data_IF_796012549119
#
_entry.id   IF_796012549119
#
_cell.length_a   1.000
_cell.length_b   1.000
_cell.length_c   1.000
_cell.angle_alpha   90.00
_cell.angle_beta   90.00
_cell.angle_gamma   90.00
#
_symmetry.space_group_name_H-M   'P 1'
#
loop_
_entity.id
_entity.type
_entity.pdbx_description
1 polymer ?
#
# COMPACT_ATOMS: atom_id res chain seq x y z
N UNK A 1 21.99 -17.98 -1.62
CA UNK A 1 22.29 -17.86 -3.08
C UNK A 1 20.58 -18.16 -3.37
N UNK A 2 20.79 -19.66 -2.68
CA UNK A 2 19.56 -20.51 -2.97
C UNK A 2 17.96 -19.84 -2.82
N UNK A 3 17.89 -19.38 -1.50
CA UNK A 3 17.01 -18.75 -0.77
C UNK A 3 16.40 -17.08 -1.12
N UNK A 4 17.52 -16.44 -1.93
CA UNK A 4 17.25 -15.36 -2.53
C UNK A 4 16.49 -15.05 -3.94
N UNK A 5 17.17 -16.11 -4.84
CA UNK A 5 16.40 -16.56 -5.77
C UNK A 5 14.84 -17.30 -5.71
N UNK A 6 14.84 -17.97 -4.98
CA UNK A 6 13.34 -18.48 -4.50
C UNK A 6 12.05 -16.86 -4.05
N UNK A 7 12.83 -16.13 -3.42
CA UNK A 7 12.52 -14.35 -2.86
C UNK A 7 12.43 -14.27 -4.09
N UNK A 8 13.21 -13.71 -4.82
CA UNK A 8 12.85 -13.19 -6.53
C UNK A 8 11.80 -13.66 -6.91
N UNK A 9 11.77 -15.09 -7.37
CA UNK A 9 10.83 -16.25 -8.24
C UNK A 9 9.49 -15.57 -7.71
N UNK A 10 9.28 -15.78 -6.23
CA UNK A 10 8.29 -15.67 -5.56
C UNK A 10 7.61 -14.23 -5.67
N UNK A 11 8.84 -12.87 -5.56
CA UNK A 11 8.43 -11.17 -5.96
C UNK A 11 7.77 -11.27 -7.43
N UNK A 12 8.69 -11.95 -8.45
CA UNK A 12 8.35 -11.81 -10.06
C UNK A 12 6.81 -12.84 -10.00
N UNK A 13 6.55 -13.81 -8.93
CA UNK A 13 5.43 -14.74 -9.24
C UNK A 13 4.60 -14.15 -8.44
N UNK A 14 4.49 -12.59 -7.59
CA UNK A 14 3.61 -12.21 -6.83
C UNK A 14 2.93 -10.79 -7.02
N UNK A 15 3.77 -10.12 -8.41
CA UNK A 15 3.14 -9.47 -9.19
C UNK A 15 2.23 -10.56 -10.01
N UNK A 16 2.14 -11.43 -9.90
CA UNK A 16 2.02 -12.83 -10.79
C UNK A 16 1.04 -13.71 -9.64
N UNK A 17 0.10 -13.37 -8.66
CA UNK A 17 -0.70 -13.98 -8.28
C UNK A 17 -1.63 -15.18 -9.47
N UNK A 18 -0.59 -15.43 -10.42
CA UNK A 18 -0.95 -15.81 -12.00
C UNK A 18 -0.97 -17.48 -11.87
N UNK A 19 -1.48 -17.73 -10.50
CA UNK A 19 -2.48 -19.48 -10.49
C UNK A 19 -3.50 -19.19 -11.23
N UNK A 20 -4.14 -18.46 -11.66
CA UNK A 20 -5.16 -18.48 -12.45
C UNK A 20 -5.65 -17.68 -14.12
N UNK A 21 -4.54 -16.85 -14.45
CA UNK A 21 -4.66 -16.16 -15.95
C UNK A 21 -3.49 -16.34 -16.60
N UNK A 22 -3.21 -17.14 -17.46
CA UNK A 22 -2.61 -17.81 -18.32
C UNK A 22 -1.82 -16.55 -19.55
N UNK A 23 -2.82 -15.36 -19.85
CA UNK A 23 -2.68 -14.37 -20.81
C UNK A 23 -1.76 -13.64 -19.86
N UNK A 24 -1.78 -13.62 -17.77
CA UNK A 24 -0.87 -11.73 -17.97
C UNK A 24 0.37 -12.83 -17.29
N UNK A 25 0.74 -14.05 -17.63
CA UNK A 25 1.61 -15.00 -17.11
C UNK A 25 2.75 -14.80 -18.48
N UNK A 26 2.01 -14.55 -19.92
CA UNK A 26 2.61 -14.22 -20.99
C UNK A 26 2.90 -13.37 -21.10
N UNK A 27 1.71 -11.96 -20.68
CA UNK A 27 1.93 -10.94 -21.03
C UNK A 27 2.94 -10.27 -20.50
N UNK A 28 3.59 -10.62 -18.99
CA UNK A 28 4.56 -10.41 -17.94
C UNK A 28 6.12 -11.05 -18.27
N UNK A 29 5.49 -12.09 -18.89
CA UNK A 29 7.03 -13.04 -19.08
C UNK A 29 7.44 -12.05 -20.52
N UNK A 30 6.86 -11.03 -21.42
CA UNK A 30 6.93 -10.89 -22.59
C UNK A 30 7.34 -9.79 -22.19
N UNK A 31 7.09 -8.73 -21.62
CA UNK A 31 7.16 -7.51 -21.38
C UNK A 31 8.56 -7.55 -20.48
N UNK A 32 9.24 -8.39 -19.32
CA UNK A 32 10.38 -8.96 -19.25
C UNK A 32 11.32 -9.23 -20.56
N UNK A 33 11.14 -9.90 -20.83
CA UNK A 33 12.15 -10.60 -21.86
C UNK A 33 12.44 -9.59 -22.91
N UNK A 34 11.61 -8.93 -23.53
CA UNK A 34 12.06 -7.66 -23.79
C UNK A 34 12.89 -6.50 -23.47
N UNK A 35 12.74 -6.67 -22.23
CA UNK A 35 13.14 -5.35 -21.53
C UNK A 35 14.79 -5.87 -20.40
N UNK A 36 14.79 -7.42 -20.22
CA UNK A 36 15.71 -7.58 -19.83
C UNK A 36 17.19 -8.02 -20.56
N UNK A 37 16.86 -8.19 -22.08
CA UNK A 37 17.95 -8.17 -23.24
C UNK A 37 18.75 -6.50 -23.39
N UNK A 38 18.30 -5.30 -22.67
CA UNK A 38 18.95 -4.59 -22.70
C UNK A 38 20.10 -4.31 -21.10
N UNK A 39 19.36 -4.80 -20.61
CA UNK A 39 20.18 -4.53 -19.27
C UNK A 39 21.23 -5.94 -18.86
N UNK A 40 21.02 -7.00 -19.41
CA UNK A 40 22.81 -7.74 -19.27
C UNK A 40 23.53 -7.50 -19.85
N UNK A 41 24.45 -7.04 -18.97
CA UNK A 41 26.00 -7.06 -18.83
C UNK A 41 26.17 -8.16 -20.01
N UNK A 42 26.68 -6.91 -21.12
CA UNK A 42 27.27 -7.56 -22.43
C UNK A 42 29.09 -8.32 -22.19
N UNK A 43 29.77 -8.12 -21.57
CA UNK A 43 30.67 -8.36 -21.17
C UNK A 43 31.05 -9.61 -20.23
N UNK A 44 30.01 -9.92 -19.47
CA UNK A 44 29.97 -11.02 -18.36
C UNK A 44 28.90 -11.74 -18.48
N UNK A 45 28.26 -11.61 -19.34
CA UNK A 45 26.62 -11.88 -19.61
C UNK A 45 25.87 -12.39 -18.22
N UNK A 46 26.10 -11.53 -16.94
CA UNK A 46 25.76 -11.54 -16.12
C UNK A 46 24.36 -10.77 -16.03
N UNK A 47 23.37 -10.91 -15.19
CA UNK A 47 22.36 -10.33 -14.82
C UNK A 47 22.44 -9.94 -13.00
N UNK A 48 22.34 -8.60 -12.69
CA UNK A 48 22.96 -8.55 -11.05
C UNK A 48 21.78 -8.41 -10.55
N UNK A 49 21.32 -8.39 -9.56
CA UNK A 49 20.31 -9.47 -8.67
C UNK A 49 19.30 -7.92 -8.47
N UNK A 50 19.52 -6.68 -8.51
CA UNK A 50 19.18 -5.26 -8.25
C UNK A 50 18.23 -4.92 -9.82
N UNK A 51 19.53 -5.35 -10.76
CA UNK A 51 18.50 -5.78 -11.83
C UNK A 51 16.94 -6.25 -12.34
N UNK A 52 17.02 -7.01 -11.60
CA UNK A 52 15.42 -8.24 -10.98
C UNK A 52 14.52 -7.86 -10.24
N UNK A 53 14.56 -6.93 -9.23
CA UNK A 53 14.17 -6.21 -8.59
C UNK A 53 13.84 -4.82 -9.28
N UNK A 54 14.15 -4.28 -10.31
CA UNK A 54 13.38 -3.13 -11.15
C UNK A 54 11.98 -3.92 -12.17
N UNK A 55 12.23 -4.81 -12.18
CA UNK A 55 10.84 -5.54 -13.07
C UNK A 55 9.42 -5.53 -11.59
N UNK A 56 10.31 -5.60 -10.55
CA UNK A 56 9.27 -6.10 -9.81
C UNK A 56 8.51 -5.00 -9.16
N UNK A 57 8.77 -3.50 -10.04
CA UNK A 57 8.29 -2.06 -8.96
C UNK A 57 7.78 -0.92 -10.31
N UNK A 58 8.30 -0.99 -11.33
CA UNK A 58 8.56 -0.11 -12.32
C UNK A 58 7.91 -0.56 -13.59
N UNK A 59 9.13 -1.24 -14.06
CA UNK A 59 9.21 -1.44 -15.96
C UNK A 59 7.57 -2.42 -15.90
N UNK A 60 7.58 -3.38 -15.15
CA UNK A 60 5.72 -3.96 -15.88
C UNK A 60 4.49 -3.03 -15.84
N UNK A 61 5.01 -2.73 -14.72
CA UNK A 61 3.52 -1.79 -14.52
C UNK A 61 3.61 -0.52 -15.44
N UNK A 62 4.65 -0.03 -15.70
CA UNK A 62 4.64 1.45 -16.87
C UNK A 62 4.20 0.53 -18.97
N UNK A 63 4.93 -0.90 -18.79
CA UNK A 63 4.39 -1.49 -20.15
C UNK A 63 3.48 -2.22 -19.85
N UNK A 64 2.83 -2.47 -18.71
CA UNK A 64 1.26 -3.25 -19.04
C UNK A 64 0.44 -1.85 -19.34
N UNK A 65 0.64 -1.15 -18.85
CA UNK A 65 -0.27 0.20 -19.03
C UNK A 65 -0.31 0.71 -20.93
N UNK A 66 1.36 0.28 -21.30
CA UNK A 66 1.27 0.58 -22.72
C UNK A 66 0.26 -0.48 -23.30
N UNK A 67 -0.02 -1.72 -22.87
CA UNK A 67 -1.38 -2.27 -23.67
C UNK A 67 -2.61 -2.09 -23.88
N UNK A 68 -2.86 -2.29 -24.82
CA UNK A 68 -4.49 -1.66 -25.59
C UNK A 68 -5.87 -2.05 -24.27
N UNK A 69 -5.31 -3.55 -24.00
CA UNK A 69 -6.34 -4.20 -23.25
C UNK A 69 -6.30 -3.51 -21.68
N UNK A 70 -5.14 -3.05 -21.31
CA UNK A 70 -5.17 -2.14 -19.85
C UNK A 70 -5.39 -0.59 -19.91
N UNK A 71 -5.24 0.14 -21.15
CA UNK A 71 -5.60 1.21 -21.54
C UNK A 71 -7.31 1.29 -21.66
N UNK A 72 -7.93 -0.08 -22.17
CA UNK A 72 -9.38 0.36 -22.41
C UNK A 72 -10.05 0.05 -20.92
N UNK A 73 -9.37 -1.07 -20.22
CA UNK A 73 -10.12 -1.18 -18.67
C UNK A 73 -9.87 -0.07 -17.77
N UNK A 74 -8.85 0.98 -18.22
CA UNK A 74 -8.59 2.28 -17.16
C UNK A 74 -9.95 3.14 -18.10
N UNK A 75 -10.02 3.15 -18.80
CA UNK A 75 -10.85 4.28 -19.89
C UNK A 75 -12.24 3.68 -19.54
N UNK A 76 -12.77 2.51 -19.22
CA UNK A 76 -13.94 2.25 -19.08
C UNK A 76 -14.47 2.28 -17.50
N UNK A 77 -13.18 2.23 -16.32
CA UNK A 77 -13.18 2.78 -15.08
C UNK A 77 -13.66 3.95 -15.17
N UNK A 78 -12.79 4.57 -15.59
CA UNK A 78 -13.01 6.27 -15.66
C UNK A 78 -14.46 7.10 -16.36
N UNK A 79 -15.18 6.24 -16.49
CA UNK A 79 -16.66 6.62 -17.52
C UNK A 79 -17.36 6.94 -16.25
N UNK A 80 -18.11 7.81 -16.58
CA UNK A 80 -19.19 8.07 -15.33
C UNK A 80 -20.02 7.30 -15.33
N UNK A 81 -20.66 6.15 -15.65
CA UNK A 81 -21.39 5.48 -16.04
C UNK A 81 -20.37 4.24 -14.52
N UNK A 82 -19.01 3.67 -14.99
CA UNK A 82 -18.33 3.28 -13.82
C UNK A 82 -18.12 3.63 -12.52
N UNK A 83 -18.89 4.82 -12.16
CA UNK A 83 -18.48 5.91 -10.60
C UNK A 83 -19.14 4.76 -9.67
N UNK A 84 -19.95 3.75 -10.12
CA UNK A 84 -21.04 3.39 -8.50
C UNK A 84 -20.01 2.02 -8.31
N UNK A 85 -19.58 1.10 -9.68
CA UNK A 85 -18.70 -0.01 -9.64
C UNK A 85 -17.36 0.64 -8.96
N UNK A 86 -16.55 1.89 -9.60
CA UNK A 86 -15.48 1.88 -8.81
C UNK A 86 -15.44 2.32 -7.50
N UNK A 87 -16.28 2.49 -7.14
CA UNK A 87 -17.00 3.04 -5.69
C UNK A 87 -17.14 1.81 -4.59
N UNK A 88 -17.89 0.86 -5.52
CA UNK A 88 -18.18 -0.81 -4.19
C UNK A 88 -15.94 -0.78 -4.79
N UNK A 89 -15.82 -1.09 -5.72
CA UNK A 89 -14.56 -1.59 -5.63
C UNK A 89 -13.41 -0.65 -4.81
N UNK A 90 -13.21 0.79 -4.64
CA UNK A 90 -12.46 0.94 -3.77
C UNK A 90 -12.77 0.82 -2.46
N UNK A 91 -14.21 0.50 -1.73
CA UNK A 91 -15.05 0.19 -0.60
C UNK A 91 -14.47 -1.11 -0.22
N UNK A 92 -14.76 -1.82 -0.60
CA UNK A 92 -14.78 -3.77 -0.55
C UNK A 92 -13.46 -4.32 -0.96
N UNK A 93 -12.78 -4.01 -2.27
CA UNK A 93 -11.76 -4.97 -2.89
C UNK A 93 -10.40 -4.32 -2.89
N UNK A 94 -10.31 -3.21 -3.07
CA UNK A 94 -9.00 -2.27 -2.69
C UNK A 94 -7.59 -2.85 -1.96
N UNK A 95 -6.76 -3.06 -1.89
CA UNK A 95 -5.82 -3.38 -1.41
C UNK A 95 -6.25 -4.84 -0.46
N UNK A 96 -7.25 -5.45 -1.13
CA UNK A 96 -7.52 -7.04 -0.34
C UNK A 96 -7.91 -8.05 -1.63
N UNK A 97 -6.89 -9.01 -1.31
CA UNK A 97 -6.76 -10.17 -2.42
C UNK A 97 -7.51 -11.84 -2.18
N UNK A 98 -8.11 -11.37 -0.65
CA UNK A 98 -9.46 -12.47 -0.32
C UNK A 98 -11.25 -12.03 -0.80
N UNK A 99 -11.63 -13.06 -0.79
CA UNK A 99 -13.06 -13.38 -1.02
C UNK A 99 -13.69 -11.98 -0.26
N UNK A 100 -14.55 -11.31 -1.04
CA UNK A 100 -15.72 -11.10 -0.39
C UNK A 100 -17.01 -11.34 -0.85
N UNK A 101 -18.27 -11.26 0.29
CA UNK A 101 -19.41 -11.52 -0.33
C UNK A 101 -20.29 -10.31 -0.15
N UNK A 102 -21.53 -10.58 -1.67
CA UNK A 102 -22.06 -9.49 -2.16
C UNK A 102 -23.39 -9.98 -1.78
N UNK A 103 -24.28 -9.25 -1.29
CA UNK A 103 -25.72 -9.36 -0.67
C UNK A 103 -26.57 -8.36 -1.55
N UNK A 104 -26.57 -7.47 -1.74
CA UNK A 104 -27.24 -6.22 -2.69
C UNK A 104 -26.92 -6.65 -4.45
N UNK A 105 -28.40 -6.30 -4.59
CA UNK A 105 -28.59 -6.87 -6.02
C UNK A 105 -28.01 -5.95 -7.19
N UNK A 106 -27.88 -4.85 -6.84
CA UNK A 106 -27.26 -3.42 -7.24
C UNK A 106 -25.47 -3.44 -7.47
N UNK A 107 -25.14 -3.91 -6.29
CA UNK A 107 -23.62 -4.38 -6.09
C UNK A 107 -23.04 -5.50 -6.52
N UNK A 108 -23.98 -6.39 -6.79
CA UNK A 108 -23.62 -7.62 -7.20
C UNK A 108 -23.56 -7.21 -9.06
N UNK A 109 -24.70 -6.25 -9.52
CA UNK A 109 -24.45 -6.05 -10.84
C UNK A 109 -23.23 -5.14 -11.10
N UNK A 110 -22.20 -3.92 -10.34
CA UNK A 110 -21.36 -3.60 -10.15
C UNK A 110 -19.97 -4.67 -10.31
N UNK A 111 -20.18 -5.58 -9.41
CA UNK A 111 -19.29 -6.56 -8.98
C UNK A 111 -19.47 -7.36 -10.87
N UNK A 112 -20.14 -7.69 -11.27
CA UNK A 112 -20.26 -8.29 -12.72
C UNK A 112 -19.58 -7.45 -13.56
N UNK A 113 -19.53 -6.37 -13.75
CA UNK A 113 -19.33 -5.14 -14.34
C UNK A 113 -17.97 -5.35 -14.31
N UNK A 114 -17.30 -4.97 -13.07
CA UNK A 114 -15.60 -5.35 -13.06
C UNK A 114 -15.13 -6.56 -13.26
N UNK A 115 -16.16 -7.88 -13.03
CA UNK A 115 -15.55 -9.05 -13.30
C UNK A 115 -15.56 -8.94 -15.13
N UNK A 116 -16.16 -8.36 -15.52
CA UNK A 116 -16.14 -8.13 -17.17
C UNK A 116 -15.26 -7.01 -17.60
N UNK A 117 -15.28 -6.44 -16.71
CA UNK A 117 -13.61 -5.78 -17.01
C UNK A 117 -12.23 -6.18 -16.74
N UNK A 118 -12.29 -7.74 -15.89
CA UNK A 118 -11.37 -8.53 -15.71
C UNK A 118 -10.59 -7.78 -14.46
N UNK A 119 -11.15 -7.09 -13.83
CA UNK A 119 -10.42 -6.43 -12.58
C UNK A 119 -11.49 -7.05 -11.32
N UNK A 120 -12.43 -7.81 -11.20
CA UNK A 120 -12.55 -8.86 -10.38
C UNK A 120 -12.79 -10.39 -10.72
N UNK A 121 -12.56 -11.57 -10.09
CA UNK A 121 -12.87 -12.56 -10.59
C UNK A 121 -14.12 -13.20 -9.38
N UNK A 122 -15.02 -13.89 -10.07
CA UNK A 122 -15.99 -14.68 -9.55
C UNK A 122 -15.32 -15.81 -9.66
N UNK A 123 -15.53 -16.49 -8.26
CA UNK A 123 -14.50 -18.09 -8.33
C UNK A 123 -15.52 -18.83 -8.30
N UNK A 124 -17.27 -18.78 -8.06
CA UNK A 124 -17.98 -19.80 -7.97
C UNK A 124 -19.00 -19.22 -8.82
N UNK A 125 -19.97 -19.63 -9.72
CA UNK A 125 -20.24 -18.49 -10.98
C UNK A 125 -21.70 -18.54 -10.58
N UNK A 126 -22.36 -19.19 -9.51
CA UNK A 126 -23.54 -19.73 -8.73
C UNK A 126 -23.81 -18.71 -7.17
N UNK A 127 -22.20 -18.58 -6.64
CA UNK A 127 -21.98 -17.70 -5.58
C UNK A 127 -21.72 -16.01 -5.76
N UNK A 128 -22.11 -15.14 -4.88
CA UNK A 128 -21.93 -14.06 -5.01
C UNK A 128 -21.19 -13.28 -4.42
N UNK A 129 -19.89 -14.03 -4.10
CA UNK A 129 -18.49 -14.32 -3.88
C UNK A 129 -17.37 -13.71 -5.04
N UNK A 130 -16.98 -12.70 -4.46
CA UNK A 130 -16.28 -11.75 -5.32
C UNK A 130 -14.53 -11.41 -4.96
N UNK A 131 -14.15 -11.58 -5.33
CA UNK A 131 -12.13 -11.16 -5.24
C UNK A 131 -11.20 -10.45 -5.91
N UNK A 132 -10.42 -9.64 -5.66
CA UNK A 132 -9.39 -9.47 -6.55
C UNK A 132 -9.07 -10.23 -7.24
N UNK A 133 -9.06 -9.70 -9.06
CA UNK A 133 -8.03 -10.62 -9.76
C UNK A 133 -6.73 -11.18 -9.59
N UNK A 134 -6.15 -9.84 -9.29
CA UNK A 134 -4.57 -10.04 -9.03
C UNK A 134 -4.15 -8.96 -8.53
N UNK A 135 -2.96 -8.83 -7.28
CA UNK A 135 -2.46 -8.26 -7.07
C UNK A 135 -1.85 -7.34 -7.95
N UNK A 136 -1.40 -6.94 -8.80
CA UNK A 136 -0.93 -6.76 -9.98
C UNK A 136 -2.27 -6.00 -10.57
N UNK A 137 -3.22 -6.33 -10.66
CA UNK A 137 -4.51 -5.82 -11.10
C UNK A 137 -4.96 -4.46 -9.69
N UNK A 138 -4.71 -5.29 -8.85
CA UNK A 138 -4.66 -4.10 -7.53
C UNK A 138 -3.92 -3.08 -7.93
N UNK A 139 -2.76 -3.41 -7.75
CA UNK A 139 -1.83 -2.26 -8.16
C UNK A 139 -1.97 -1.34 -9.14
N UNK A 140 -2.31 -1.87 -10.26
CA UNK A 140 -2.76 -0.80 -11.45
C UNK A 140 -3.82 -0.37 -10.93
N UNK A 141 -4.99 -0.81 -10.80
CA UNK A 141 -6.13 0.08 -11.03
C UNK A 141 -5.82 1.39 -9.24
N UNK A 142 -5.46 1.12 -8.44
CA UNK A 142 -5.26 2.02 -7.31
C UNK A 142 -3.56 2.99 -7.65
N UNK A 143 -3.18 2.68 -8.95
CA UNK A 143 -2.47 3.38 -9.65
C UNK A 143 -2.87 4.69 -10.54
N UNK A 144 -3.78 4.09 -11.70
CA UNK A 144 -4.18 4.49 -12.83
C UNK A 144 -5.43 4.84 -12.79
N UNK A 145 -6.45 4.82 -11.94
CA UNK A 145 -7.73 4.57 -11.48
C UNK A 145 -7.92 5.65 -10.79
N UNK A 146 -7.85 4.99 -9.31
CA UNK A 146 -8.16 5.08 -7.89
C UNK A 146 -7.83 7.13 -7.55
N UNK A 147 -6.74 7.07 -8.44
CA UNK A 147 -6.24 8.47 -7.86
C UNK A 147 -6.62 9.69 -8.75
N UNK A 148 -7.13 9.53 -10.16
CA UNK A 148 -7.92 10.00 -11.43
C UNK A 148 -9.67 10.28 -11.14
N UNK A 149 -10.24 9.18 -10.31
CA UNK A 149 -11.07 9.23 -9.95
C UNK A 149 -11.67 10.45 -8.60
N UNK A 150 -10.68 9.97 -7.61
CA UNK A 150 -10.79 10.77 -6.25
C UNK A 150 -9.81 11.47 -6.38
N UNK A 151 -9.58 12.50 -7.01
CA UNK A 151 -8.10 13.62 -6.83
C UNK A 151 -8.00 14.06 -5.64
N UNK A 152 -8.53 14.64 -4.76
CA UNK A 152 -8.94 15.38 -3.68
C UNK A 152 -7.32 14.84 -2.77
N UNK A 153 -6.31 16.02 -2.76
CA UNK A 153 -5.45 16.05 -1.79
C UNK A 153 -4.69 17.14 -1.77
N UNK A 154 -3.90 17.75 -0.52
CA UNK A 154 -3.35 19.02 -0.19
C UNK A 154 -3.19 19.32 -1.55
N UNK A 155 -2.99 20.86 -1.92
CA UNK A 155 -2.80 21.55 -3.07
C UNK A 155 -1.60 22.21 -1.94
N UNK A 156 -0.56 22.20 -0.47
CA UNK A 156 0.05 23.15 0.12
C UNK A 156 1.50 22.62 -0.51
N UNK A 157 2.42 23.12 -0.41
CA UNK A 157 4.23 23.26 -0.67
C UNK A 157 4.49 21.61 0.12
N UNK A 158 4.98 20.42 -0.33
CA UNK A 158 5.65 19.42 0.03
C UNK A 158 6.35 20.26 1.01
N UNK A 159 6.12 19.45 2.26
CA UNK A 159 6.91 19.86 3.38
C UNK A 159 8.11 19.23 3.08
N UNK A 160 9.42 19.86 3.93
CA UNK A 160 10.66 19.37 3.48
C UNK A 160 11.53 20.15 4.77
N UNK A 161 12.52 19.34 4.82
CA UNK A 161 13.29 20.01 5.65
C UNK A 161 14.41 21.52 5.62
N UNK A 162 14.46 22.17 5.78
CA UNK A 162 14.65 23.59 5.07
C UNK A 162 16.34 23.48 4.52
N UNK A 163 17.30 22.59 5.25
CA UNK A 163 18.72 22.48 5.38
C UNK A 163 18.87 21.50 4.05
N UNK A 164 18.36 20.24 4.12
CA UNK A 164 18.55 18.95 3.32
C UNK A 164 17.77 18.86 2.04
N UNK A 165 16.11 19.54 2.05
CA UNK A 165 15.88 19.63 0.84
C UNK A 165 14.99 17.95 0.66
N UNK A 166 15.13 17.37 2.02
CA UNK A 166 15.08 15.82 1.82
C UNK A 166 13.17 16.32 2.77
N UNK A 167 12.34 15.27 2.44
CA UNK A 167 10.78 15.42 2.76
C UNK A 167 10.91 15.17 4.31
N UNK A 168 9.93 16.26 4.42
CA UNK A 168 9.00 15.92 6.18
C UNK A 168 8.25 14.88 5.96
N UNK A 169 8.63 13.25 6.23
CA UNK A 169 7.52 12.40 6.14
C UNK A 169 6.47 12.61 7.19
N UNK A 170 6.73 13.10 8.62
CA UNK A 170 6.31 13.25 9.55
C UNK A 170 4.60 14.27 9.55
N UNK A 171 5.74 15.19 8.77
CA UNK A 171 4.86 16.45 8.42
C UNK A 171 3.82 15.84 7.02
N UNK A 172 4.32 15.40 6.08
CA UNK A 172 3.48 14.85 4.81
C UNK A 172 2.30 13.95 5.61
N UNK A 173 2.57 13.15 6.24
CA UNK A 173 1.54 12.21 6.85
C UNK A 173 0.59 13.03 7.77
N UNK A 174 0.93 13.56 8.55
CA UNK A 174 -0.18 14.52 9.19
C UNK A 174 -1.32 15.40 7.86
N UNK A 175 -0.61 15.84 7.27
CA UNK A 175 -1.11 16.98 5.85
C UNK A 175 -2.47 15.91 4.81
N UNK A 176 -1.55 14.66 5.05
CA UNK A 176 -2.45 13.64 4.14
C UNK A 176 -3.54 13.04 5.38
N UNK A 177 -3.34 13.06 6.64
CA UNK A 177 -4.89 12.55 7.12
C UNK A 177 -5.98 13.60 6.91
N UNK A 178 -5.83 14.78 6.88
CA UNK A 178 -6.55 15.65 6.43
C UNK A 178 -8.13 15.29 5.41
N UNK A 179 -7.28 14.44 4.37
CA UNK A 179 -7.78 14.26 3.16
C UNK A 179 -8.09 13.02 2.98
N UNK A 180 -7.94 12.60 4.00
CA UNK A 180 -8.59 10.82 4.30
C UNK A 180 -10.54 10.75 4.15
N UNK A 181 -10.89 10.16 3.19
CA UNK A 181 -12.35 9.64 2.87
C UNK A 181 -12.64 9.31 4.56
N UNK A 182 -13.33 10.60 5.41
CA UNK A 182 -14.09 9.75 6.51
C UNK A 182 -15.39 9.40 6.08
N UNK A 183 -16.15 8.98 5.17
CA UNK A 183 -17.08 8.31 5.07
C UNK A 183 -16.82 6.57 4.50
N UNK A 184 -15.68 6.42 3.87
CA UNK A 184 -15.12 5.26 3.54
C UNK A 184 -14.19 4.54 4.81
N UNK A 185 -13.44 5.77 5.73
CA UNK A 185 -12.74 4.77 7.12
C UNK A 185 -14.21 4.40 8.05
N UNK A 186 -15.22 5.50 8.11
CA UNK A 186 -16.60 4.82 8.71
C UNK A 186 -17.20 3.64 8.29
N UNK A 187 -17.54 3.33 6.82
CA UNK A 187 -17.77 2.30 6.45
C UNK A 187 -17.03 0.95 6.47
N UNK A 188 -15.37 1.12 6.73
CA UNK A 188 -14.62 0.18 6.27
C UNK A 188 -15.02 -0.81 7.58
N UNK A 189 -15.29 -0.85 8.29
CA UNK A 189 -15.72 -1.50 10.14
C UNK A 189 -16.89 -2.31 9.09
N UNK A 190 -17.74 -2.14 8.47
CA UNK A 190 -18.77 -3.34 7.68
C UNK A 190 -17.84 -3.83 6.40
N UNK A 191 -17.16 -2.62 6.00
CA UNK A 191 -17.08 -3.41 4.20
C UNK A 191 -15.76 -3.91 4.40
N UNK A 192 -14.85 -3.16 4.93
CA UNK A 192 -13.29 -3.59 4.96
C UNK A 192 -12.62 -3.75 5.57
N UNK A 193 -13.19 -4.70 6.91
CA UNK A 193 -12.52 -5.01 8.13
C UNK A 193 -12.22 -6.30 8.72
N UNK A 194 -11.43 -6.42 9.55
CA UNK A 194 -10.68 -7.55 10.78
C UNK A 194 -10.95 -7.51 11.69
N UNK A 195 -10.97 -8.44 12.72
CA UNK A 195 -11.40 -8.56 13.84
C UNK A 195 -10.35 -9.00 14.98
N UNK A 196 -9.59 -8.14 15.51
CA UNK A 196 -7.90 -8.18 16.26
C UNK A 196 -8.51 -8.44 17.54
N UNK A 197 -7.54 -9.27 18.40
CA UNK A 197 -8.51 -9.75 19.65
C UNK A 197 -7.97 -8.65 20.86
N UNK A 198 -7.74 -7.43 20.82
CA UNK A 198 -7.61 -5.76 21.42
C UNK A 198 -9.09 -5.56 21.76
N UNK A 199 -8.72 -4.60 22.61
CA UNK A 199 -10.19 -3.92 23.16
C UNK A 199 -10.50 -2.81 22.10
N UNK A 200 -11.44 -2.82 21.57
CA UNK A 200 -11.66 -1.29 20.44
C UNK A 200 -13.32 -0.73 21.40
N UNK A 201 -13.41 0.27 22.14
CA UNK A 201 -14.59 0.52 22.45
C UNK A 201 -15.19 -0.32 23.94
N UNK A 202 -14.45 -0.43 24.63
CA UNK A 202 -14.36 -1.71 25.76
C UNK A 202 -14.23 -2.73 25.24
N UNK A 203 -14.71 -2.88 23.60
CA UNK A 203 -15.14 -4.75 23.46
C UNK A 203 -13.95 -5.18 22.91
N UNK A 204 -14.34 -6.59 22.93
CA UNK A 204 -12.81 -7.62 22.10
C UNK A 204 -13.48 -7.96 20.61
N UNK A 205 -12.80 -8.43 20.02
CA UNK A 205 -13.27 -8.52 18.69
C UNK A 205 -14.89 -7.91 17.73
N UNK A 206 -13.95 -7.10 17.82
CA UNK A 206 -14.98 -5.78 16.96
C UNK A 206 -14.03 -5.33 15.94
N UNK A 207 -15.00 -5.18 14.92
CA UNK A 207 -14.53 -4.89 13.78
C UNK A 207 -13.61 -3.14 13.83
N UNK A 208 -12.60 -3.69 12.88
CA UNK A 208 -11.77 -2.78 12.36
C UNK A 208 -11.51 -2.66 11.14
N UNK A 209 -11.25 -1.24 10.86
CA UNK A 209 -10.42 -1.33 9.19
C UNK A 209 -9.46 -1.84 8.98
N UNK A 210 -9.27 -2.67 8.15
CA UNK A 210 -7.88 -3.00 7.21
C UNK A 210 -6.67 -2.18 7.28
N UNK A 211 -5.77 -2.51 7.10
CA UNK A 211 -4.31 -1.63 6.53
C UNK A 211 -4.80 -1.35 5.39
N UNK A 212 -5.09 -2.61 4.75
CA UNK A 212 -5.67 -2.05 3.02
C UNK A 212 -6.58 -0.64 2.63
N UNK A 213 -7.33 -0.20 3.76
CA UNK A 213 -8.23 1.18 3.52
C UNK A 213 -7.22 2.38 4.16
N UNK A 214 -6.35 2.29 4.69
CA UNK A 214 -5.46 3.38 4.93
C UNK A 214 -4.03 3.61 3.95
N UNK A 215 -3.38 2.08 3.29
CA UNK A 215 -2.48 1.98 2.72
C UNK A 215 -3.47 2.53 0.79
N UNK A 216 -4.28 2.21 0.81
CA UNK A 216 -5.19 3.05 -0.31
C UNK A 216 -5.51 4.14 -0.40
N UNK A 217 -5.80 5.24 0.61
CA UNK A 217 -5.86 6.32 0.79
C UNK A 217 -5.08 6.76 0.80
N UNK A 218 -3.60 6.73 1.56
CA UNK A 218 -2.60 7.63 2.09
C UNK A 218 -2.17 7.31 0.41
N UNK A 219 -2.26 6.31 -0.14
CA UNK A 219 -0.99 6.16 -1.63
C UNK A 219 -1.90 7.35 -2.55
N UNK A 220 -3.42 7.10 -2.68
CA UNK A 220 -4.44 7.89 -3.38
C UNK A 220 -3.89 9.38 -2.80
N UNK A 221 -3.37 9.71 -2.37
CA UNK A 221 -3.61 11.29 -1.72
C UNK A 221 -1.54 11.46 -2.22
N UNK A 222 -0.74 10.95 -1.53
CA UNK A 222 0.80 10.85 -2.03
C UNK A 222 0.76 10.81 -3.35
N UNK A 223 -0.16 10.03 -4.47
CA UNK A 223 0.47 10.33 -5.64
C UNK A 223 0.08 11.53 -5.91
N UNK A 224 -1.52 12.21 -5.78
CA UNK A 224 -2.12 13.55 -6.42
C UNK A 224 -1.17 14.92 -5.63
N UNK A 225 -0.51 14.16 -4.47
CA UNK A 225 0.15 15.70 -3.96
C UNK A 225 1.32 15.47 -4.32
N UNK A 226 2.47 14.47 -4.36
CA UNK A 226 3.87 14.28 -4.29
C UNK A 226 3.72 14.56 -5.29
N UNK A 227 3.21 13.49 -6.27
CA UNK A 227 3.58 12.89 -8.02
C UNK A 227 2.92 14.53 -8.73
N UNK A 228 2.08 14.76 -8.42
CA UNK A 228 1.03 15.88 -9.17
C UNK A 228 1.90 16.82 -8.85
N UNK A 229 2.50 17.47 -8.01
CA UNK A 229 3.42 19.16 -7.66
C UNK A 229 5.20 18.97 -7.89
N UNK A 230 5.67 17.53 -7.57
CA UNK A 230 7.29 17.63 -7.74
C UNK A 230 7.42 16.12 -8.64
N UNK A 231 6.83 15.36 -9.09
CA UNK A 231 6.60 14.30 -9.42
C UNK A 231 7.55 13.25 -9.00
N UNK A 232 7.40 12.98 -7.60
CA UNK A 232 8.34 11.66 -6.61
C UNK A 232 7.25 10.86 -7.32
N UNK A 233 7.85 9.85 -7.53
CA UNK A 233 6.85 8.20 -7.39
C UNK A 233 7.02 7.34 -6.40
N UNK A 234 5.63 7.42 -6.23
CA UNK A 234 4.54 6.93 -5.72
C UNK A 234 4.28 5.50 -5.81
N UNK A 235 4.48 4.52 -5.20
CA UNK A 235 4.35 3.03 -5.97
C UNK A 235 3.79 1.94 -4.65
N UNK A 236 3.06 1.65 -4.27
CA UNK A 236 2.27 0.24 -3.83
C UNK A 236 3.30 -0.62 -4.14
N UNK A 237 3.75 -1.68 -3.23
CA UNK A 237 5.07 -2.96 -3.36
C UNK A 237 4.12 -3.83 -2.40
N UNK A 238 3.42 -4.66 -3.15
CA UNK A 238 3.26 -6.14 -2.73
C UNK A 238 4.33 -7.03 -2.57
N UNK A 239 4.79 -7.67 -1.50
CA UNK A 239 5.50 -8.66 -0.97
C UNK A 239 5.21 -9.52 0.14
N UNK A 240 5.25 -11.03 -0.01
CA UNK A 240 5.27 -12.40 0.56
C UNK A 240 6.55 -12.43 1.23
N UNK A 241 6.60 -13.22 2.25
CA UNK A 241 7.74 -13.21 3.25
C UNK A 241 7.76 -14.73 3.91
N UNK A 242 6.26 -14.99 4.06
CA UNK A 242 6.71 -16.58 5.13
C UNK A 242 6.45 -17.64 4.06
N UNK A 243 6.86 -18.63 4.56
CA UNK A 243 7.16 -20.16 4.01
C UNK A 243 5.68 -20.83 3.56
N UNK A 244 4.59 -20.33 4.60
CA UNK A 244 3.54 -20.84 4.07
C UNK A 244 2.44 -19.87 3.52
N UNK A 245 2.79 -18.84 2.58
CA UNK A 245 2.25 -17.92 1.79
C UNK A 245 1.57 -16.68 2.66
N UNK A 246 1.12 -17.00 4.23
CA UNK A 246 0.28 -16.16 4.64
C UNK A 246 0.42 -14.82 5.26
N UNK A 247 1.81 -14.29 5.68
CA UNK A 247 2.09 -13.00 5.16
C UNK A 247 2.18 -11.85 4.08
N UNK A 248 0.94 -11.36 4.15
CA UNK A 248 1.09 -11.01 2.82
C UNK A 248 1.48 -8.76 3.18
N UNK A 249 1.99 -8.34 2.64
CA UNK A 249 1.99 -7.12 3.38
C UNK A 249 2.44 -5.96 2.21
N UNK A 250 1.87 -4.61 2.45
CA UNK A 250 2.24 -3.57 1.45
C UNK A 250 3.29 -2.48 1.51
N UNK A 251 3.87 -2.37 1.12
CA UNK A 251 4.67 -1.23 1.51
C UNK A 251 4.44 0.28 0.42
N UNK A 252 4.21 1.28 0.98
CA UNK A 252 3.98 2.57 0.01
C UNK A 252 5.99 2.92 -0.34
N UNK A 253 6.38 2.72 -1.24
CA UNK A 253 7.69 3.27 -1.68
C UNK A 253 7.41 4.96 -2.23
N UNK A 254 8.25 5.61 -1.78
CA UNK A 254 8.53 7.06 -2.35
C UNK A 254 9.79 7.58 -2.62
N UNK A 255 9.69 7.57 -4.23
CA UNK A 255 11.17 7.98 -4.48
C UNK A 255 11.11 8.84 -5.75
N UNK A 256 12.54 9.48 -6.12
CA UNK A 256 12.37 10.57 -7.14
C UNK A 256 13.64 10.50 -7.57
N UNK A 257 14.31 10.73 -8.98
CA UNK A 257 15.73 10.12 -9.41
C UNK A 257 16.83 11.76 -8.67
N UNK A 258 18.04 10.45 -8.31
CA UNK A 258 19.20 11.86 -7.30
C UNK A 258 18.36 11.98 -6.23
N UNK A 259 17.32 11.24 -5.83
CA UNK A 259 16.34 11.70 -4.36
C UNK A 259 16.76 10.78 -3.55
N UNK A 260 16.42 10.74 -2.10
CA UNK A 260 16.40 9.72 -1.31
C UNK A 260 14.99 8.81 -1.25
N UNK A 261 15.49 7.59 -0.89
CA UNK A 261 14.30 6.67 -1.24
C UNK A 261 13.29 6.72 0.17
N UNK A 262 12.15 6.65 0.38
CA UNK A 262 11.36 6.46 1.96
C UNK A 262 10.66 5.44 1.11
N UNK A 263 9.87 4.66 2.29
CA UNK A 263 9.46 3.65 2.87
C UNK A 263 8.45 3.46 3.85
N UNK A 264 7.33 3.59 3.62
CA UNK A 264 6.04 3.53 4.66
C UNK A 264 5.55 2.02 4.54
N UNK A 265 5.43 1.32 6.04
CA UNK A 265 4.36 0.35 6.04
C UNK A 265 3.32 0.77 6.84
N UNK A 266 2.00 0.64 6.49
CA UNK A 266 1.20 0.74 7.08
C UNK A 266 0.42 -0.75 7.92
N UNK A 267 -0.05 0.20 8.85
CA UNK A 267 -0.18 -1.37 10.23
C UNK A 267 -1.93 -1.17 10.50
N UNK A 268 -2.81 -1.66 10.34
CA UNK A 268 -4.25 -1.16 11.13
C UNK A 268 -4.14 -2.17 12.97
N UNK A 269 -5.26 -1.61 13.74
CA UNK A 269 -5.53 -2.22 14.97
C UNK A 269 -4.76 -3.60 15.30
N UNK A 270 -3.68 -3.40 15.62
CA UNK A 270 -3.21 -5.23 15.99
C UNK A 270 -2.50 -5.88 17.42
N UNK A 271 -2.50 -7.00 17.93
CA UNK A 271 -1.84 -6.74 19.08
C UNK A 271 -0.51 -6.73 19.42
N UNK A 272 0.06 -6.14 20.20
CA UNK A 272 1.48 -6.04 20.63
C UNK A 272 2.71 -6.92 19.55
N UNK A 273 2.72 -8.09 19.88
CA UNK A 273 2.89 -9.41 19.02
C UNK A 273 3.01 -8.89 17.53
N UNK A 274 1.94 -8.37 17.23
CA UNK A 274 1.55 -8.45 15.63
C UNK A 274 2.53 -6.61 14.73
N UNK A 275 2.05 -6.26 15.78
CA UNK A 275 2.80 -4.65 15.79
C UNK A 275 4.71 -4.86 15.55
N UNK A 276 5.06 -5.15 16.82
CA UNK A 276 6.38 -5.83 16.74
C UNK A 276 7.04 -6.42 15.68
N UNK A 277 6.40 -7.39 15.46
CA UNK A 277 6.81 -8.22 14.62
C UNK A 277 6.77 -7.41 13.21
N UNK A 278 5.78 -6.82 12.77
CA UNK A 278 5.95 -5.80 11.58
C UNK A 278 6.97 -4.32 11.58
N UNK A 279 8.03 -4.53 13.16
CA UNK A 279 8.94 -2.88 13.27
C UNK A 279 10.10 -4.23 13.36
N UNK A 280 9.91 -4.98 13.35
CA UNK A 280 11.20 -5.77 13.58
C UNK A 280 11.72 -6.22 11.87
N UNK A 281 10.47 -6.40 11.36
CA UNK A 281 10.97 -6.85 9.50
C UNK A 281 11.45 -5.35 8.94
N UNK A 282 11.02 -4.35 9.55
CA UNK A 282 10.95 -2.95 8.19
C UNK A 282 12.52 -2.90 7.84
N UNK A 283 13.93 -3.16 8.72
CA UNK A 283 15.05 -2.90 8.51
C UNK A 283 15.65 -4.18 7.60
N UNK A 284 15.21 -4.91 6.77
CA UNK A 284 15.01 -5.82 6.26
C UNK A 284 15.25 -5.30 4.34
N UNK A 285 13.47 -4.48 4.95
CA UNK A 285 13.14 -4.14 3.16
C UNK A 285 13.35 -2.49 2.54
N UNK A 286 14.11 -2.12 4.02
CA UNK A 286 14.93 -0.88 3.62
C UNK A 286 16.20 -1.27 3.27
N UNK A 287 16.98 -2.09 3.72
CA UNK A 287 18.37 -2.57 2.60
C UNK A 287 17.41 -3.32 1.42
N UNK A 288 16.77 -3.98 1.25
CA UNK A 288 16.14 -4.58 -0.11
C UNK A 288 16.04 -3.44 -1.06
N UNK A 289 15.54 -2.64 -0.50
CA UNK A 289 15.28 -1.05 -1.42
C UNK A 289 16.07 -0.46 -1.47
N UNK A 290 17.55 -0.40 -0.88
CA UNK A 290 18.46 0.81 -0.42
C UNK A 290 17.74 2.23 -0.22
N UNK A 291 16.44 2.07 0.81
CA UNK A 291 16.19 3.04 1.30
C UNK A 291 16.71 3.85 2.49
N UNK A 292 16.43 5.45 2.49
CA UNK A 292 17.24 5.98 3.04
C UNK A 292 16.85 6.36 4.95
N UNK A 293 15.58 5.72 4.87
CA UNK A 293 14.59 5.49 5.74
C UNK A 293 13.26 5.43 5.46
N UNK A 294 12.69 4.56 6.43
CA UNK A 294 11.36 3.78 6.40
C UNK A 294 10.97 4.35 8.40
N UNK A 295 9.17 4.25 7.52
CA UNK A 295 8.77 4.36 8.79
C UNK A 295 7.50 3.30 9.07
N UNK A 296 7.19 2.94 10.14
CA UNK A 296 6.18 2.14 10.04
C UNK A 296 4.71 3.36 10.80
N UNK A 297 3.93 3.36 10.34
CA UNK A 297 2.59 3.62 9.90
C UNK A 297 1.33 3.22 10.51
N UNK A 298 1.00 3.08 11.96
CA UNK A 298 0.44 2.31 12.52
C UNK A 298 -0.90 3.22 12.76
N UNK A 299 -2.02 2.88 11.93
CA UNK A 299 -3.40 3.02 12.38
C UNK A 299 -4.31 2.24 13.67
N UNK A 300 -4.55 2.85 14.79
CA UNK A 300 -5.20 2.26 15.66
C UNK A 300 -6.42 2.50 16.25
N UNK A 301 -7.52 1.76 16.66
CA UNK A 301 -8.63 1.91 17.40
C UNK A 301 -8.38 1.48 19.00
N UNK A 302 -7.50 0.79 19.33
CA UNK A 302 -7.35 0.42 20.58
C UNK A 302 -6.80 1.03 21.83
N UNK A 303 -8.05 0.34 22.55
CA UNK A 303 -8.07 1.39 23.71
C UNK A 303 -7.29 2.10 24.65
N UNK A 304 -7.28 3.22 24.85
CA UNK A 304 -5.93 3.56 25.90
C UNK A 304 -4.33 3.23 25.02
N UNK A 305 -4.03 3.07 23.98
CA UNK A 305 -2.99 2.37 23.20
C UNK A 305 -1.87 3.49 23.60
N UNK A 306 -1.92 5.14 23.20
CA UNK A 306 -1.29 6.07 23.07
C UNK A 306 -0.67 6.26 24.74
N UNK A 307 -0.97 5.28 25.78
CA UNK A 307 -0.68 5.54 27.44
C UNK A 307 0.55 4.18 26.89
N UNK A 308 0.69 3.76 26.23
CA UNK A 308 1.71 2.41 25.86
C UNK A 308 2.17 1.69 24.61
N UNK A 309 2.25 2.46 23.29
CA UNK A 309 2.39 2.26 22.26
C UNK A 309 3.59 0.93 22.24
N UNK A 310 3.82 0.29 21.43
CA UNK A 310 4.61 -0.33 20.69
C UNK A 310 5.63 0.43 20.07
N UNK A 311 7.00 0.94 20.90
CA UNK A 311 8.26 1.68 20.29
C UNK A 311 9.36 0.61 19.25
N UNK A 312 10.07 0.89 18.16
CA UNK A 312 11.36 0.67 17.74
C UNK A 312 12.28 0.42 19.07
N UNK A 313 13.54 -0.22 18.79
CA UNK A 313 14.68 -0.10 19.40
C UNK A 313 15.35 1.01 18.80
N UNK A 314 16.41 1.25 20.18
CA UNK A 314 17.48 2.52 19.89
C UNK A 314 18.62 2.12 18.73
N UNK A 315 18.47 0.66 17.71
CA UNK A 315 19.69 0.01 17.26
C UNK A 315 18.97 0.02 15.73
N UNK A 316 16.97 0.08 16.17
CA UNK A 316 16.30 0.35 14.77
C UNK A 316 16.29 1.63 14.43
N UNK A 317 16.00 2.81 14.65
CA UNK A 317 15.80 4.14 14.85
C UNK A 317 17.42 4.50 14.30
N UNK A 318 18.45 3.97 14.73
CA UNK A 318 19.76 4.23 14.41
C UNK A 318 20.32 3.65 13.09
N UNK A 319 19.22 3.02 12.42
CA UNK A 319 19.04 2.25 10.99
C UNK A 319 18.69 2.60 10.17
N UNK A 320 17.62 3.58 11.09
CA UNK A 320 16.48 4.95 10.28
C UNK A 320 15.12 4.52 10.09
N UNK A 321 14.53 3.35 11.02
CA UNK A 321 13.56 2.68 11.16
C UNK A 321 12.78 3.66 11.96
N UNK A 322 12.36 4.61 11.40
CA UNK A 322 10.35 5.66 12.46
C UNK A 322 9.67 4.83 12.01
N UNK A 323 8.83 5.08 13.91
CA UNK A 323 7.59 4.67 13.93
C UNK A 323 6.66 5.82 14.14
N UNK A 324 5.71 6.01 13.95
CA UNK A 324 4.15 6.68 14.06
C UNK A 324 3.21 6.10 14.33
N UNK A 325 2.31 6.44 15.84
CA UNK A 325 1.12 5.81 15.84
C UNK A 325 0.06 6.90 15.88
N UNK A 326 -1.09 6.25 14.71
CA UNK A 326 -2.17 7.62 14.54
C UNK A 326 -3.33 6.36 15.47
N UNK A 327 -4.24 6.86 16.63
CA UNK A 327 -5.52 6.70 17.14
C UNK A 327 -5.99 7.45 16.68
N UNK A 328 -7.77 6.62 16.37
CA UNK A 328 -8.65 7.37 16.08
C UNK A 328 -10.10 7.16 16.36
N UNK A 329 -11.00 7.40 16.48
CA UNK A 329 -12.25 7.17 16.54
C UNK A 329 -12.95 6.89 15.33
N UNK A 330 -13.94 5.82 15.61
CA UNK A 330 -14.82 5.51 14.52
C UNK A 330 -14.80 6.26 13.17
N UNK A 331 -15.72 7.59 13.17
CA UNK A 331 -15.48 8.25 12.08
C UNK A 331 -14.51 9.22 11.79
N UNK A 332 -13.85 8.85 12.14
CA UNK A 332 -12.38 9.82 11.58
C UNK A 332 -12.31 11.23 12.18
N UNK A 333 -12.80 11.85 12.96
CA UNK A 333 -13.39 13.05 13.62
C UNK A 333 -11.99 13.58 14.69
N UNK A 334 -12.00 12.65 15.27
CA UNK A 334 -10.77 12.56 16.45
C UNK A 334 -9.83 11.74 16.35
N UNK A 335 -8.30 12.66 15.84
CA UNK A 335 -7.15 11.46 15.23
C UNK A 335 -6.04 12.11 16.23
N UNK A 336 -5.45 11.31 17.25
CA UNK A 336 -4.46 11.38 18.02
C UNK A 336 -2.95 10.62 17.46
N UNK A 337 -1.74 11.13 17.83
CA UNK A 337 -0.33 10.83 17.56
C UNK A 337 0.46 10.87 18.64
N UNK A 338 1.12 9.24 18.26
CA UNK A 338 3.00 9.51 19.06
C UNK A 338 3.83 9.34 18.19
N UNK A 339 4.98 9.18 17.85
CA UNK A 339 5.85 9.53 16.93
C UNK A 339 7.10 9.29 17.89
N UNK A 340 8.32 8.63 17.27
CA UNK A 340 9.36 8.20 17.18
C UNK A 340 10.15 7.99 16.57
N UNK A 341 11.11 9.02 15.84
CA UNK A 341 11.67 8.94 14.60
C UNK A 341 13.29 9.78 15.03
N UNK A 342 14.40 9.82 13.85
CA UNK A 342 15.89 10.48 13.84
C UNK A 342 15.40 11.75 12.96
N UNK A 343 15.43 12.71 13.78
CA UNK A 343 15.63 13.93 12.71
C UNK A 343 17.04 14.67 11.92
N UNK A 344 16.45 15.49 11.04
CA UNK A 344 17.98 15.86 10.38
C UNK A 344 19.31 15.97 10.44
N UNK A 345 19.40 16.35 12.44
CA UNK A 345 20.24 16.56 13.09
C UNK A 345 21.16 14.79 13.28
N UNK A 346 20.55 13.88 13.33
CA UNK A 346 20.61 12.80 13.53
C UNK A 346 20.04 12.44 15.25
N UNK A 347 19.16 13.53 15.87
CA UNK A 347 18.78 13.39 17.40
C UNK A 347 17.76 12.18 17.16
N UNK A 348 17.13 11.59 18.37
CA UNK A 348 15.95 10.81 18.69
C UNK A 348 15.00 11.82 18.80
N UNK A 349 14.07 11.87 18.06
CA UNK A 349 12.77 12.57 18.83
C UNK A 349 11.38 11.72 19.28
N UNK A 350 10.79 12.54 19.96
CA UNK A 350 9.45 11.22 20.42
C UNK A 350 8.75 12.61 20.76
N UNK A 351 7.36 12.28 20.32
CA UNK A 351 6.22 12.92 20.77
C UNK A 351 5.01 11.77 20.92
N UNK A 352 4.41 12.50 22.01
CA UNK A 352 3.24 11.22 22.91
C UNK A 352 2.15 12.57 22.88
N UNK A 353 1.06 11.90 22.22
CA UNK A 353 -0.74 11.60 22.47
C UNK A 353 -0.62 13.11 22.00
N UNK A 354 -0.08 13.74 20.91
CA UNK A 354 -0.40 14.70 20.43
C UNK A 354 -2.04 14.96 19.43
N UNK A 355 -2.73 15.66 19.95
CA UNK A 355 -3.75 15.86 19.15
C UNK A 355 -3.98 16.47 17.92
N UNK A 356 -4.41 16.24 16.61
CA UNK A 356 -4.15 16.36 15.46
C UNK A 356 -5.62 17.35 15.47
N UNK A 357 -5.04 18.57 14.59
CA UNK A 357 -6.54 19.43 14.49
C UNK A 357 -6.72 18.72 12.81
N UNK A 358 -8.32 18.67 12.89
CA UNK A 358 -8.82 18.16 11.41
C UNK A 358 -9.61 19.03 11.27
#
# INVERSE_FOLDING_TARGET
>A
MVSHSQNLTNNIFLLNPFKRHPGMICLCGHAIAESILTKVDRQTRKLAYKTWLDFSTRQLDERIHSYLTFRRMVDSLQSEEATDAVTLLRSDFIGFLGDVYIDDDKEIKQADFLTAEGVLLKPEIDENRYRMASALVDSFIRRHVIPQKYPNAPSTPIPKHYRTGRLDILEILKESLKFFDKGLIELAELRSYKTPSVRVDCNRNTQVPRESVYDTELMRILMNWLGGLEKYRVTGQWHLRSDDGIDKYSYIVIDKPKKATVILELLATGNSSFIKKHIDKVPYYKNLLVAEESWVVHFTREDGYLGHPNWQSDDQINEGVNVVHFWHDKNFKTVRMSARWKDVEGNIQKMDDQQLVH
#
